data_IF_899589377456
#
_entry.id   IF_899589377456
#
_cell.length_a   1.000
_cell.length_b   1.000
_cell.length_c   1.000
_cell.angle_alpha   90.00
_cell.angle_beta   90.00
_cell.angle_gamma   90.00
#
_symmetry.space_group_name_H-M   'P 1'
#
loop_
_entity.id
_entity.type
_entity.pdbx_description
1 polymer ?
#
# COMPACT_ATOMS: atom_id res chain seq x y z
N UNK A 1 2.11 -4.90 34.71
CA UNK A 1 3.12 -4.78 33.21
C UNK A 1 1.92 -6.38 32.22
N UNK A 2 1.67 -6.50 31.33
CA UNK A 2 1.54 -7.37 30.42
C UNK A 2 2.78 -7.98 30.38
N UNK A 3 2.79 -8.99 29.70
CA UNK A 3 3.92 -10.20 29.69
C UNK A 3 4.51 -9.72 28.15
N UNK A 4 5.56 -9.88 27.22
CA UNK A 4 5.66 -9.22 25.97
C UNK A 4 4.97 -10.51 25.10
N UNK A 5 5.43 -12.07 25.78
CA UNK A 5 4.38 -12.55 25.19
C UNK A 5 2.66 -12.81 24.91
N UNK A 6 2.22 -12.42 26.11
CA UNK A 6 0.76 -11.79 25.93
C UNK A 6 0.25 -10.93 25.12
N UNK A 7 1.31 -9.85 25.00
CA UNK A 7 1.25 -8.91 24.11
C UNK A 7 0.95 -9.77 22.80
N UNK A 8 1.99 -10.55 22.39
CA UNK A 8 2.68 -10.86 20.56
C UNK A 8 1.66 -11.76 20.15
N UNK A 9 0.45 -12.35 21.18
CA UNK A 9 -0.08 -13.54 21.26
C UNK A 9 -2.22 -12.67 20.93
N UNK A 10 -1.81 -11.81 21.76
CA UNK A 10 -2.94 -10.82 21.92
C UNK A 10 -3.15 -10.30 19.92
N UNK A 11 -1.73 -9.51 19.38
CA UNK A 11 -1.59 -8.70 18.12
C UNK A 11 -2.19 -9.68 17.17
N UNK A 12 -1.57 -10.86 17.02
CA UNK A 12 -1.74 -11.74 15.84
C UNK A 12 -3.48 -11.87 15.92
N UNK A 13 -4.08 -11.88 17.20
CA UNK A 13 -5.68 -12.72 17.35
C UNK A 13 -6.12 -11.44 16.51
N UNK A 14 -6.01 -10.20 17.07
CA UNK A 14 -6.68 -9.15 16.10
C UNK A 14 -6.19 -8.65 14.91
N UNK A 15 -5.14 -9.28 14.70
CA UNK A 15 -4.70 -8.92 13.07
C UNK A 15 -5.70 -10.08 12.49
N UNK A 16 -5.70 -11.49 12.93
CA UNK A 16 -6.58 -12.38 12.27
C UNK A 16 -8.09 -11.93 11.98
N UNK A 17 -8.66 -11.48 13.19
CA UNK A 17 -9.91 -10.91 12.99
C UNK A 17 -10.37 -9.82 12.49
N UNK A 18 -9.18 -8.65 12.14
CA UNK A 18 -9.89 -7.61 11.33
C UNK A 18 -9.80 -8.34 9.82
N UNK A 19 -8.97 -9.58 9.33
CA UNK A 19 -8.75 -10.20 8.02
C UNK A 19 -10.21 -10.94 7.94
N UNK A 20 -10.63 -11.51 9.10
CA UNK A 20 -11.48 -12.59 8.53
C UNK A 20 -12.80 -11.82 8.77
N UNK A 21 -12.87 -10.62 9.13
CA UNK A 21 -14.25 -9.66 9.25
C UNK A 21 -14.21 -8.95 8.10
N UNK A 22 -13.09 -8.67 6.89
CA UNK A 22 -13.12 -8.27 5.71
C UNK A 22 -13.67 -8.85 5.10
N UNK A 23 -12.93 -10.54 4.99
CA UNK A 23 -13.88 -12.01 4.24
C UNK A 23 -15.10 -12.03 4.20
N UNK A 24 -15.67 -11.69 5.66
CA UNK A 24 -16.68 -12.12 5.99
C UNK A 24 -18.20 -11.05 5.06
N UNK A 25 -16.87 -9.62 5.36
CA UNK A 25 -18.04 -8.82 4.40
C UNK A 25 -17.99 -8.59 2.65
N UNK A 26 -17.15 -9.81 2.42
CA UNK A 26 -17.09 -9.81 0.94
C UNK A 26 -16.00 -9.05 0.58
N UNK A 27 -14.72 -8.37 0.88
CA UNK A 27 -13.93 -7.59 0.59
C UNK A 27 -12.83 -8.08 0.30
N UNK A 28 -11.86 -8.01 -0.44
CA UNK A 28 -10.78 -8.50 -0.81
C UNK A 28 -9.43 -7.71 0.40
N UNK A 29 -8.91 -8.57 0.97
CA UNK A 29 -8.09 -8.19 2.26
C UNK A 29 -7.39 -9.66 2.30
N UNK A 30 -5.70 -9.96 1.86
CA UNK A 30 -5.09 -10.76 1.99
C UNK A 30 -4.26 -10.12 3.23
N UNK A 31 -3.86 -11.41 4.04
CA UNK A 31 -3.32 -11.74 5.05
C UNK A 31 -2.20 -13.08 4.68
N UNK A 32 -0.62 -12.35 4.66
CA UNK A 32 0.13 -13.15 4.00
C UNK A 32 0.47 -13.99 5.03
N UNK A 33 1.00 -14.77 4.57
CA UNK A 33 1.48 -16.12 5.38
C UNK A 33 2.83 -15.55 6.49
N UNK A 34 3.18 -15.63 7.61
CA UNK A 34 3.69 -14.81 8.55
C UNK A 34 5.18 -15.24 7.70
N UNK A 35 5.57 -14.68 7.59
CA UNK A 35 7.00 -14.67 6.73
C UNK A 35 8.24 -15.47 8.16
N UNK A 36 8.34 -16.86 7.77
CA UNK A 36 9.27 -17.34 8.92
C UNK A 36 10.45 -17.06 8.58
N UNK A 37 11.24 -16.18 8.66
CA UNK A 37 12.67 -16.12 8.55
C UNK A 37 13.17 -16.60 9.82
N UNK A 38 14.08 -18.22 9.17
CA UNK A 38 14.42 -18.63 10.31
C UNK A 38 15.72 -18.02 10.98
N UNK A 39 16.58 -17.30 10.41
CA UNK A 39 17.25 -16.19 11.22
C UNK A 39 16.66 -14.69 11.85
N UNK A 40 15.08 -14.56 12.21
CA UNK A 40 15.25 -13.29 12.15
C UNK A 40 14.81 -13.03 13.80
N UNK A 41 15.82 -12.14 14.83
CA UNK A 41 15.95 -12.46 15.71
C UNK A 41 14.60 -11.22 15.95
N UNK A 42 13.19 -10.87 16.79
CA UNK A 42 11.93 -10.87 16.29
C UNK A 42 12.57 -9.23 17.64
N UNK A 43 13.27 -9.44 18.54
CA UNK A 43 13.84 -8.38 19.64
C UNK A 43 14.39 -7.28 18.59
N UNK A 44 15.55 -7.52 17.52
CA UNK A 44 16.82 -6.96 17.00
C UNK A 44 16.30 -6.34 15.36
N UNK A 45 15.59 -7.22 14.74
CA UNK A 45 15.63 -7.16 13.25
C UNK A 45 14.15 -6.38 13.04
N UNK A 46 14.18 -5.83 11.90
CA UNK A 46 13.01 -5.03 11.28
C UNK A 46 11.91 -6.20 10.56
N UNK A 47 11.23 -6.66 10.30
CA UNK A 47 10.47 -6.90 9.50
C UNK A 47 9.80 -5.77 8.64
N UNK A 48 9.85 -5.92 7.67
CA UNK A 48 9.61 -4.55 5.90
C UNK A 48 8.10 -5.22 5.76
N UNK A 49 8.02 -6.14 6.08
CA UNK A 49 6.19 -6.58 5.19
C UNK A 49 5.09 -6.18 6.34
N UNK A 50 4.23 -5.58 5.60
CA UNK A 50 3.08 -5.13 6.40
C UNK A 50 2.43 -6.03 6.70
N UNK A 51 1.52 -5.80 8.06
CA UNK A 51 0.28 -6.69 8.76
C UNK A 51 -0.68 -7.49 7.89
N UNK A 52 -1.17 -6.78 6.89
CA UNK A 52 -2.07 -7.01 5.52
C UNK A 52 -1.88 -6.55 4.26
N UNK A 53 -2.34 -6.80 3.43
CA UNK A 53 -2.47 -6.27 2.21
C UNK A 53 -3.84 -6.28 1.98
N UNK A 54 -4.16 -5.09 0.89
CA UNK A 54 -5.37 -5.08 0.85
C UNK A 54 -5.63 -4.27 -1.01
N UNK A 55 -6.68 -4.66 -1.27
CA UNK A 55 -7.00 -4.27 -3.12
C UNK A 55 -7.66 -2.90 -3.28
N UNK A 56 -6.86 -2.19 -3.56
CA UNK A 56 -7.91 -0.76 -3.25
C UNK A 56 -7.47 -0.83 -5.42
N UNK A 57 -9.33 0.24 -5.97
CA UNK A 57 -9.43 0.29 -7.06
C UNK A 57 -8.71 1.83 -7.62
N UNK A 58 -8.12 2.56 -8.20
CA UNK A 58 -7.50 3.57 -9.11
C UNK A 58 -7.83 4.14 -10.55
N UNK A 59 -8.14 5.06 -10.26
CA UNK A 59 -8.85 5.77 -11.73
C UNK A 59 -8.04 6.35 -12.44
N UNK A 60 -7.31 6.01 -13.46
CA UNK A 60 -6.16 6.83 -13.92
C UNK A 60 -7.01 7.62 -14.93
N UNK A 61 -6.45 9.23 -15.52
CA UNK A 61 -6.87 10.26 -16.03
C UNK A 61 -5.96 10.32 -16.86
N UNK A 62 -5.93 10.01 -18.14
CA UNK A 62 -4.92 11.01 -19.40
C UNK A 62 -5.79 12.64 -19.56
N UNK A 63 -4.15 13.63 -19.72
CA UNK A 63 -4.94 14.84 -19.96
C UNK A 63 -3.82 15.19 -21.12
N UNK A 64 -4.12 15.70 -22.04
CA UNK A 64 -3.45 16.88 -22.49
C UNK A 64 -2.80 18.26 -21.86
N UNK A 65 -2.45 17.82 -20.89
CA UNK A 65 -2.38 19.08 -20.35
C UNK A 65 -0.27 19.04 -19.93
N UNK A 66 0.43 20.20 -20.31
CA UNK A 66 2.08 19.87 -19.86
C UNK A 66 1.92 20.54 -18.30
N UNK A 67 2.37 19.52 -17.19
CA UNK A 67 2.94 19.72 -16.06
C UNK A 67 3.81 18.78 -15.53
N UNK A 68 4.27 18.61 -14.68
CA UNK A 68 5.38 17.67 -13.96
C UNK A 68 5.59 17.31 -12.24
N UNK A 69 4.72 18.23 -11.99
CA UNK A 69 4.36 18.18 -10.08
C UNK A 69 3.30 18.72 -9.93
N UNK A 70 2.46 19.14 -9.07
CA UNK A 70 1.17 19.71 -7.78
C UNK A 70 1.73 21.09 -8.79
N UNK A 71 2.70 21.52 -8.62
CA UNK A 71 2.98 23.12 -8.44
C UNK A 71 2.80 23.44 -9.80
N UNK A 72 3.14 22.89 -10.55
CA UNK A 72 3.40 23.60 -12.04
C UNK A 72 1.96 23.11 -12.93
N UNK A 73 1.03 22.11 -12.19
CA UNK A 73 -0.20 22.18 -13.06
C UNK A 73 -1.22 23.01 -13.62
N UNK A 74 -1.57 23.14 -14.76
CA UNK A 74 -1.77 24.55 -15.11
C UNK A 74 -3.23 25.46 -14.90
N UNK A 75 -4.23 24.25 -13.86
CA UNK A 75 -5.16 25.03 -13.37
C UNK A 75 -5.20 24.98 -12.30
N UNK A 76 -5.77 26.17 -11.23
CA UNK A 76 -6.53 26.43 -10.13
C UNK A 76 -7.24 25.49 -9.88
N UNK A 77 -7.94 24.46 -10.22
CA UNK A 77 -8.45 23.13 -10.26
C UNK A 77 -8.32 22.12 -11.03
N UNK A 78 -8.95 20.97 -10.27
CA UNK A 78 -8.61 19.49 -11.53
C UNK A 78 -10.34 18.67 -11.42
N UNK A 79 -10.60 18.62 -12.59
CA UNK A 79 -11.83 17.54 -12.52
C UNK A 79 -11.37 16.29 -12.58
N UNK A 80 -12.44 16.32 -11.42
CA UNK A 80 -12.28 14.43 -10.51
C UNK A 80 -12.71 13.04 -11.09
N UNK A 81 -14.27 13.77 -11.74
CA UNK A 81 -15.10 12.53 -12.13
C UNK A 81 -16.52 13.28 -12.06
N UNK A 82 -16.88 12.65 -13.25
CA UNK A 82 -18.10 12.52 -13.69
C UNK A 82 -19.37 12.66 -12.47
N UNK A 83 -20.22 12.99 -12.23
CA UNK A 83 -20.99 13.04 -10.72
C UNK A 83 -21.81 11.78 -10.82
N UNK A 84 -22.82 11.50 -12.79
CA UNK A 84 -23.48 10.42 -12.88
C UNK A 84 -22.83 9.23 -12.55
N UNK A 85 -21.04 8.90 -12.96
CA UNK A 85 -20.49 7.86 -12.91
C UNK A 85 -20.21 7.58 -11.33
N UNK A 86 -20.09 8.56 -10.48
CA UNK A 86 -19.57 8.81 -9.16
C UNK A 86 -21.03 7.86 -8.54
N UNK A 87 -21.81 8.87 -8.41
CA UNK A 87 -23.22 7.68 -8.37
C UNK A 87 -23.62 6.24 -8.72
N UNK A 88 -23.04 5.42 -9.30
CA UNK A 88 -23.28 4.27 -9.86
C UNK A 88 -22.06 3.82 -9.60
N UNK A 89 -21.27 3.67 -9.32
CA UNK A 89 -20.02 2.74 -8.66
C UNK A 89 -20.14 1.86 -7.98
N UNK A 90 -20.28 0.80 -8.17
CA UNK A 90 -20.18 -0.17 -6.92
C UNK A 90 -18.83 -0.14 -5.76
N UNK A 91 -17.59 -0.12 -6.34
CA UNK A 91 -16.32 0.44 -5.81
C UNK A 91 -16.25 1.39 -6.09
N UNK A 92 -15.79 2.42 -4.67
CA UNK A 92 -15.13 3.80 -5.22
C UNK A 92 -13.61 3.95 -5.41
N UNK A 93 -13.00 4.73 -6.20
CA UNK A 93 -11.40 4.87 -6.29
C UNK A 93 -11.12 5.12 -4.67
N UNK A 94 -9.94 4.54 -4.96
CA UNK A 94 -9.02 4.91 -3.57
C UNK A 94 -8.26 6.34 -4.20
N UNK A 95 -7.69 6.45 -5.25
CA UNK A 95 -7.58 7.47 -6.06
C UNK A 95 -7.35 7.51 -7.16
N UNK A 96 -7.73 8.91 -7.62
CA UNK A 96 -7.69 9.49 -9.23
C UNK A 96 -6.18 10.12 -9.39
N UNK A 97 -5.49 9.19 -10.53
CA UNK A 97 -4.55 9.61 -11.11
C UNK A 97 -4.35 10.81 -12.53
N UNK A 98 -4.18 11.45 -12.66
CA UNK A 98 -3.63 12.22 -13.57
C UNK A 98 -2.66 12.15 -14.76
N UNK A 99 -2.48 11.89 -15.44
CA UNK A 99 -1.28 11.14 -16.45
C UNK A 99 -1.01 12.79 -17.58
N UNK A 100 -0.29 13.22 -17.52
CA UNK A 100 0.38 14.77 -18.70
C UNK A 100 0.69 13.34 -19.49
N UNK A 101 0.04 13.49 -20.82
CA UNK A 101 0.25 13.12 -22.37
C UNK A 101 1.41 13.73 -22.60
N UNK A 102 1.75 15.29 -22.41
CA UNK A 102 3.12 15.96 -22.82
C UNK A 102 4.15 15.69 -22.21
N UNK A 103 4.18 15.59 -20.76
CA UNK A 103 5.16 14.96 -20.36
C UNK A 103 5.27 13.76 -20.16
N UNK A 104 4.71 12.78 -19.61
CA UNK A 104 4.36 11.34 -19.17
C UNK A 104 4.64 11.67 -17.67
N UNK A 105 4.28 12.52 -16.93
CA UNK A 105 3.94 12.62 -15.20
C UNK A 105 3.08 12.39 -14.63
N UNK A 106 3.15 12.32 -13.67
CA UNK A 106 1.53 12.32 -13.31
C UNK A 106 1.20 12.90 -11.78
N UNK A 107 -0.19 13.14 -11.70
CA UNK A 107 -0.15 13.74 -10.19
C UNK A 107 -1.62 13.04 -9.86
N UNK A 108 -1.69 13.34 -8.56
CA UNK A 108 -3.29 12.63 -7.72
C UNK A 108 -3.66 13.22 -6.57
N UNK A 109 -4.74 13.26 -6.47
CA UNK A 109 -5.71 12.87 -5.34
C UNK A 109 -6.73 11.86 -4.87
N UNK A 110 -6.87 11.87 -3.24
CA UNK A 110 -7.77 10.95 -2.79
C UNK A 110 -9.04 11.59 -2.48
N UNK A 111 -10.31 10.91 -2.71
CA UNK A 111 -11.42 11.07 -2.31
C UNK A 111 -11.52 11.61 -0.53
N UNK A 112 -10.10 10.61 0.23
CA UNK A 112 -10.30 11.03 1.60
C UNK A 112 -10.07 12.13 2.52
N UNK A 113 -9.40 13.20 1.43
CA UNK A 113 -8.69 14.68 1.57
C UNK A 113 -9.99 15.03 0.99
N UNK A 114 -11.45 14.84 0.61
CA UNK A 114 -13.13 15.41 0.14
C UNK A 114 -12.90 16.60 1.56
N UNK A 115 -12.94 17.84 1.53
CA UNK A 115 -13.31 19.03 2.39
C UNK A 115 -14.42 19.66 1.39
N UNK A 116 -14.66 21.06 2.18
CA UNK A 116 -15.79 22.02 1.61
C UNK A 116 -14.79 22.60 0.96
N UNK A 117 -13.93 22.42 0.16
CA UNK A 117 -13.36 23.36 -1.00
C UNK A 117 -13.64 22.40 -2.73
N UNK A 118 -14.09 21.35 -2.36
CA UNK A 118 -14.28 20.45 -3.08
C UNK A 118 -15.60 20.62 -4.36
N UNK A 119 -16.26 21.24 -5.44
CA UNK A 119 -17.29 21.62 -5.88
C UNK A 119 -17.62 20.66 -6.76
N UNK A 120 -19.08 20.65 -7.04
CA UNK A 120 -19.79 20.72 -7.70
C UNK A 120 -20.07 21.27 -9.22
N UNK A 121 -19.45 21.41 -10.44
CA UNK A 121 -19.95 22.03 -11.43
C UNK A 121 -20.62 21.54 -12.77
N UNK A 122 -21.49 22.37 -13.56
CA UNK A 122 -21.70 21.88 -14.71
C UNK A 122 -20.71 22.10 -15.72
N UNK A 123 -20.09 21.01 -16.65
CA UNK A 123 -19.15 21.51 -17.27
C UNK A 123 -19.62 21.15 -18.59
N UNK A 124 -19.64 21.95 -19.95
CA UNK A 124 -20.07 21.48 -21.32
C UNK A 124 -18.84 20.12 -21.92
N UNK A 125 -19.45 19.31 -22.09
CA UNK A 125 -18.68 18.16 -23.02
C UNK A 125 -18.62 18.45 -24.61
N UNK A 126 -17.84 19.00 -24.78
CA UNK A 126 -17.57 19.44 -25.87
C UNK A 126 -17.52 18.69 -27.53
N UNK A 127 -17.18 17.06 -26.86
CA UNK A 127 -17.23 16.22 -27.82
C UNK A 127 -18.42 15.22 -27.92
N UNK A 128 -19.35 15.35 -26.74
CA UNK A 128 -20.40 14.66 -26.82
C UNK A 128 -21.74 15.43 -26.83
N UNK A 129 -21.23 17.33 -26.77
CA UNK A 129 -22.56 18.32 -27.28
C UNK A 129 -23.19 18.15 -25.89
N UNK A 130 -23.02 17.86 -24.96
CA UNK A 130 -24.06 18.02 -23.35
C UNK A 130 -23.33 18.67 -22.17
N UNK A 131 -24.15 19.26 -20.89
CA UNK A 131 -23.47 19.66 -20.30
C UNK A 131 -23.54 18.12 -19.08
N UNK A 132 -22.55 18.06 -18.53
CA UNK A 132 -22.15 16.95 -17.47
C UNK A 132 -21.57 17.51 -16.02
N UNK A 133 -22.40 16.96 -14.91
CA UNK A 133 -21.86 17.52 -13.63
C UNK A 133 -20.52 16.34 -13.60
N UNK A 134 -19.74 17.49 -13.00
CA UNK A 134 -18.14 17.39 -12.56
C UNK A 134 -18.25 17.19 -11.37
N UNK A 135 -17.29 16.62 -10.03
CA UNK A 135 -16.23 16.55 -9.00
C UNK A 135 -15.27 17.24 -9.51
N UNK A 136 -15.12 18.76 -8.86
CA UNK A 136 -13.85 19.22 -8.70
C UNK A 136 -13.40 19.40 -7.95
N UNK A 137 -11.89 19.46 -7.69
CA UNK A 137 -11.10 19.29 -6.32
C UNK A 137 -10.08 20.90 -6.80
N UNK A 138 -9.88 21.37 -5.90
CA UNK A 138 -8.73 22.53 -5.96
C UNK A 138 -7.47 21.88 -6.25
N UNK A 139 -6.39 22.79 -6.98
CA UNK A 139 -5.02 22.09 -7.24
C UNK A 139 -4.53 22.03 -5.90
N UNK A 140 -4.43 22.64 -4.72
CA UNK A 140 -3.46 22.26 -3.79
C UNK A 140 -4.15 20.95 -3.75
N UNK A 141 -5.07 20.14 -3.68
CA UNK A 141 -5.28 18.99 -2.85
C UNK A 141 -4.37 17.76 -4.32
N UNK A 142 -3.75 18.18 -5.02
CA UNK A 142 -2.97 17.51 -6.19
C UNK A 142 -1.58 17.27 -5.69
N UNK A 143 -1.50 15.78 -4.91
CA UNK A 143 -0.18 15.34 -4.17
C UNK A 143 1.02 14.62 -5.52
N UNK A 144 1.69 14.57 -4.98
CA UNK A 144 3.31 14.57 -6.26
C UNK A 144 2.81 12.89 -6.39
N UNK A 145 3.24 12.32 -7.33
CA UNK A 145 3.56 10.81 -7.81
C UNK A 145 4.21 9.91 -6.55
N UNK A 146 5.66 10.14 -6.47
CA UNK A 146 6.08 9.99 -5.31
C UNK A 146 5.40 9.50 -3.80
N UNK A 147 4.51 9.85 -3.53
CA UNK A 147 3.15 9.61 -2.53
C UNK A 147 2.64 8.34 -2.35
N UNK A 148 1.88 7.79 -3.67
CA UNK A 148 1.44 7.26 -4.05
C UNK A 148 2.41 6.15 -4.16
N UNK A 149 3.39 5.87 -4.82
CA UNK A 149 4.40 5.14 -5.22
C UNK A 149 5.09 4.39 -3.83
N UNK A 150 4.93 5.02 -2.74
CA UNK A 150 5.09 4.31 -2.01
C UNK A 150 4.43 3.35 -0.83
N UNK A 151 3.53 3.49 -1.63
CA UNK A 151 1.91 2.51 -0.83
C UNK A 151 1.93 0.94 -2.09
N UNK A 152 2.46 1.75 -2.99
CA UNK A 152 2.11 -0.02 -4.26
C UNK A 152 3.12 -0.73 -3.71
N UNK A 153 2.65 -2.17 -3.87
CA UNK A 153 2.63 -3.48 -3.84
C UNK A 153 3.89 -3.41 -4.65
N UNK A 154 5.11 -3.92 -4.13
CA UNK A 154 6.45 -4.70 -4.99
C UNK A 154 5.97 -5.54 -5.84
N UNK A 155 5.76 -5.59 -7.27
CA UNK A 155 5.69 -6.50 -8.04
C UNK A 155 6.36 -7.97 -7.71
N UNK A 156 7.36 -7.70 -6.82
CA UNK A 156 7.84 -9.28 -6.61
C UNK A 156 7.39 -9.85 -5.27
N UNK A 157 6.31 -9.30 -4.63
CA UNK A 157 5.76 -9.95 -3.28
C UNK A 157 4.45 -10.16 -3.64
N UNK A 158 4.01 -9.78 -5.43
CA UNK A 158 2.29 -10.09 -5.28
C UNK A 158 2.45 -11.57 -5.29
N UNK A 159 3.22 -12.61 -5.49
CA UNK A 159 2.68 -14.06 -4.99
C UNK A 159 2.60 -14.54 -3.93
N UNK A 160 2.97 -13.51 -3.07
CA UNK A 160 2.77 -13.78 -1.45
C UNK A 160 1.01 -13.40 -0.89
N UNK A 161 1.24 -12.36 -2.00
CA UNK A 161 -0.38 -11.56 -1.68
C UNK A 161 -1.74 -12.36 -2.14
N UNK A 162 -1.98 -13.60 -1.01
CA UNK A 162 -3.37 -14.62 -1.33
C UNK A 162 -3.19 -16.07 -1.20
N UNK A 163 -2.40 -16.26 0.01
CA UNK A 163 -2.31 -17.11 0.30
C UNK A 163 -3.03 -18.00 1.44
N UNK A 164 -3.33 -19.83 2.02
CA UNK A 164 -3.64 -20.13 2.63
C UNK A 164 -3.81 -19.42 4.29
N UNK A 165 -4.92 -18.83 4.80
CA UNK A 165 -4.87 -18.65 6.26
C UNK A 165 -5.21 -19.47 7.15
N UNK A 166 -5.22 -20.64 6.92
CA UNK A 166 -5.06 -21.51 7.74
C UNK A 166 -3.57 -21.81 7.97
N UNK A 167 -2.68 -21.61 7.43
CA UNK A 167 -1.45 -21.34 7.65
C UNK A 167 -0.49 -20.62 9.11
N UNK A 168 -1.54 -19.85 9.26
CA UNK A 168 -0.96 -19.27 11.58
C UNK A 168 -1.64 -19.83 12.37
N UNK A 169 -1.08 -21.34 11.68
CA UNK A 169 -1.57 -22.45 12.62
C UNK A 169 -0.25 -21.90 14.19
N UNK A 170 -0.87 -21.28 15.45
CA UNK A 170 0.23 -21.57 16.48
C UNK A 170 1.43 -21.05 16.23
N UNK A 171 1.41 -19.33 16.65
CA UNK A 171 2.60 -18.91 16.74
C UNK A 171 2.89 -18.95 18.30
N UNK A 172 3.76 -19.62 18.83
CA UNK A 172 4.06 -20.75 19.99
C UNK A 172 4.55 -22.07 20.36
N UNK A 173 5.71 -22.22 19.60
CA UNK A 173 5.99 -23.51 20.01
C UNK A 173 6.95 -24.16 19.43
N UNK A 174 7.12 -24.33 17.55
CA UNK A 174 7.59 -25.25 16.66
C UNK A 174 7.76 -24.57 15.88
N UNK A 175 8.95 -24.78 14.97
CA UNK A 175 9.71 -24.30 14.05
C UNK A 175 9.11 -25.36 12.71
N UNK A 176 7.97 -24.81 12.66
CA UNK A 176 7.41 -25.61 11.07
C UNK A 176 9.09 -25.19 9.85
N UNK A 177 9.38 -26.25 9.50
CA UNK A 177 10.31 -26.51 8.12
C UNK A 177 9.54 -26.35 7.20
N UNK A 178 9.58 -25.33 6.63
CA UNK A 178 8.97 -25.30 4.70
C UNK A 178 9.93 -24.72 3.92
N UNK A 179 9.84 -24.70 2.59
CA UNK A 179 10.95 -24.62 1.19
C UNK A 179 11.23 -22.75 1.58
N UNK A 180 12.12 -22.57 1.17
CA UNK A 180 12.71 -21.55 0.84
C UNK A 180 11.96 -20.86 -0.06
N UNK A 181 11.19 -19.71 -0.33
CA UNK A 181 11.05 -19.02 -1.39
C UNK A 181 12.65 -17.94 -1.27
N UNK A 182 14.01 -18.19 -1.56
CA UNK A 182 15.20 -16.73 -1.70
C UNK A 182 14.55 -16.72 -3.55
N UNK A 183 14.30 -15.13 -3.05
CA UNK A 183 14.34 -14.53 -4.32
C UNK A 183 15.90 -14.39 -4.66
N UNK A 184 16.18 -15.32 -6.07
CA UNK A 184 17.24 -15.59 -6.53
C UNK A 184 18.04 -14.16 -7.35
N UNK A 185 17.60 -13.19 -6.79
CA UNK A 185 17.99 -11.68 -8.18
C UNK A 185 18.48 -10.68 -6.94
N UNK A 186 19.62 -11.04 -5.83
CA UNK A 186 20.57 -9.80 -6.07
C UNK A 186 21.79 -9.86 -6.01
N UNK A 187 22.63 -9.81 -6.48
CA UNK A 187 24.27 -10.58 -6.66
C UNK A 187 24.83 -9.40 -5.52
N UNK A 188 24.56 -8.36 -4.94
CA UNK A 188 24.97 -7.26 -4.46
C UNK A 188 25.13 -7.41 -2.88
N UNK A 189 24.67 -8.15 -2.20
CA UNK A 189 24.60 -8.11 -0.60
C UNK A 189 25.77 -8.69 -0.39
N UNK A 190 27.26 -8.21 -0.38
CA UNK A 190 28.33 -8.73 -0.14
C UNK A 190 28.31 -9.54 1.30
N UNK A 191 28.37 -10.48 1.13
CA UNK A 191 28.87 -11.76 2.15
C UNK A 191 30.08 -11.05 3.22
N UNK A 192 29.91 -11.10 4.05
CA UNK A 192 30.59 -10.49 5.45
C UNK A 192 31.35 -11.87 5.71
N UNK A 193 32.52 -12.60 5.43
CA UNK A 193 33.17 -13.55 5.75
C UNK A 193 33.37 -12.74 7.11
N UNK A 194 33.11 -13.06 8.37
CA UNK A 194 33.74 -12.69 10.01
C UNK A 194 33.10 -13.59 10.48
N UNK A 195 34.87 -14.48 10.87
CA UNK A 195 34.92 -15.15 11.75
C UNK A 195 34.78 -14.18 13.41
N UNK A 196 34.04 -14.59 13.98
CA UNK A 196 34.18 -13.97 15.30
C UNK A 196 35.11 -15.05 16.09
N UNK A 197 36.28 -13.74 16.74
CA UNK A 197 37.18 -14.31 17.35
C UNK A 197 36.57 -14.51 18.92
N UNK A 198 36.69 -15.29 19.56
CA UNK A 198 36.17 -16.09 21.19
C UNK A 198 37.04 -14.96 21.65
N UNK A 199 36.40 -13.63 22.68
CA UNK A 199 36.92 -13.03 23.82
C UNK A 199 37.24 -14.17 24.80
N UNK A 200 38.18 -14.08 25.40
CA UNK A 200 38.44 -14.85 26.38
C UNK A 200 38.49 -14.07 27.74
N UNK A 201 37.44 -14.57 28.14
CA UNK A 201 37.13 -13.96 29.99
C UNK A 201 38.77 -14.01 31.09
N UNK A 202 39.16 -12.84 31.08
CA UNK A 202 40.25 -12.76 32.23
C UNK A 202 39.37 -12.68 33.60
N UNK A 203 39.98 -13.52 34.34
CA UNK A 203 39.50 -13.33 35.76
C UNK A 203 40.66 -12.38 36.46
N UNK A 204 39.88 -11.75 37.13
CA UNK A 204 41.05 -10.33 37.90
C UNK A 204 40.66 -11.16 39.38
N UNK A 205 41.68 -11.63 39.84
CA UNK A 205 42.15 -11.62 41.64
C UNK A 205 42.72 -10.47 42.28
#
# INVERSE_FOLDING_TARGET
>A
MRSFRKAVSGGHRSERDWVDAQRAAGRSAAHGKKLLLTNHCKVNDHCGTPDAAVLLTVEIKERNLKFTCPEDFPYDTVFVDDLRGLGREFIRPFAYVFLSSVTGHWVWVTPLDRDSSWTEETVKDNTRGHDMGMLVAPKHHLRPAEELEKYLYPQEFLEFVDGDTALFVRGGGEVEVRDRYVAKTHPDVGGRDGKTQKKTRKHMG
#
